data_IF_610084319000
#
_entry.id   IF_610084319000
#
_cell.length_a   1.000
_cell.length_b   1.000
_cell.length_c   1.000
_cell.angle_alpha   90.00
_cell.angle_beta   90.00
_cell.angle_gamma   90.00
#
_symmetry.space_group_name_H-M   'P 1'
#
loop_
_entity.id
_entity.type
_entity.pdbx_description
1 polymer ?
#
# COMPACT_ATOMS: atom_id res chain seq x y z
N UNK A 1 7.03 -24.79 -8.34
CA UNK A 1 7.84 -23.86 -8.30
C UNK A 1 7.38 -22.82 -7.63
N UNK A 2 8.34 -22.49 -6.60
CA UNK A 2 8.04 -21.21 -5.96
C UNK A 2 7.42 -20.12 -6.83
N UNK A 3 7.03 -19.13 -5.83
CA UNK A 3 5.55 -18.18 -6.33
C UNK A 3 6.88 -17.29 -6.79
N UNK A 4 7.11 -16.38 -7.30
CA UNK A 4 7.87 -14.88 -7.67
C UNK A 4 7.34 -13.68 -7.41
N UNK A 5 7.80 -12.62 -6.50
CA UNK A 5 7.58 -11.04 -6.40
C UNK A 5 8.32 -10.45 -7.05
N UNK A 6 8.36 -9.86 -7.78
CA UNK A 6 9.14 -8.35 -8.09
C UNK A 6 8.39 -6.98 -7.16
N UNK A 7 9.47 -6.37 -7.02
CA UNK A 7 9.81 -5.64 -5.93
C UNK A 7 10.42 -4.39 -6.91
N UNK A 8 10.14 -3.50 -7.90
CA UNK A 8 10.41 -2.40 -8.50
C UNK A 8 10.32 -1.00 -7.36
N UNK A 9 11.91 -0.63 -7.27
CA UNK A 9 12.60 0.44 -6.14
C UNK A 9 13.32 -0.20 -5.14
N UNK A 10 14.56 -0.80 -5.07
CA UNK A 10 15.16 -0.82 -4.01
C UNK A 10 15.56 0.50 -3.01
N UNK A 11 14.92 1.09 -2.66
CA UNK A 11 14.89 2.13 -1.87
C UNK A 11 14.62 1.40 -0.48
N UNK A 12 14.35 1.90 0.41
CA UNK A 12 14.13 1.75 1.70
C UNK A 12 12.95 0.95 2.41
N UNK A 13 11.79 1.06 1.43
CA UNK A 13 10.15 1.05 1.47
C UNK A 13 10.37 -0.82 0.70
N UNK A 14 10.78 -0.77 -0.81
CA UNK A 14 10.86 -1.72 -1.29
C UNK A 14 12.11 -3.00 -0.90
N UNK A 15 13.66 -2.41 -0.44
CA UNK A 15 14.11 -3.39 0.13
C UNK A 15 14.01 -4.38 1.87
N UNK A 16 12.68 -3.17 2.47
CA UNK A 16 12.13 -3.93 3.58
C UNK A 16 11.38 -4.85 3.61
N UNK A 17 10.42 -4.59 2.08
CA UNK A 17 9.34 -5.52 1.81
C UNK A 17 10.30 -6.93 1.27
N UNK A 18 11.27 -6.62 0.38
CA UNK A 18 12.42 -7.62 0.16
C UNK A 18 12.09 -8.42 0.85
N UNK A 19 12.54 -8.11 2.28
CA UNK A 19 12.94 -8.76 3.74
C UNK A 19 12.28 -9.16 4.41
N UNK A 20 10.58 -9.17 4.58
CA UNK A 20 9.45 -9.15 4.92
C UNK A 20 9.03 -10.59 4.02
N UNK A 21 9.41 -10.72 3.03
CA UNK A 21 8.71 -11.48 1.94
C UNK A 21 9.56 -12.80 1.91
N UNK A 22 10.90 -12.34 2.01
CA UNK A 22 11.96 -13.40 2.05
C UNK A 22 11.57 -14.03 3.09
N UNK A 23 12.14 -13.15 4.39
CA UNK A 23 11.76 -13.93 5.81
C UNK A 23 10.81 -14.78 6.58
N UNK A 24 9.58 -14.51 5.50
CA UNK A 24 8.18 -15.09 6.15
C UNK A 24 7.93 -16.47 4.49
N UNK A 25 9.19 -16.34 4.01
CA UNK A 25 9.10 -17.45 2.80
C UNK A 25 7.78 -17.40 1.86
N UNK A 26 7.23 -16.26 1.49
CA UNK A 26 5.88 -16.13 0.78
C UNK A 26 6.79 -16.34 -0.73
N UNK A 27 7.97 -16.49 -1.05
CA UNK A 27 8.20 -16.35 -2.69
C UNK A 27 9.86 -16.30 -2.91
N UNK A 28 10.00 -16.38 -3.70
CA UNK A 28 11.20 -15.85 -4.24
C UNK A 28 10.96 -14.31 -5.18
N UNK A 29 12.38 -13.71 -4.41
CA UNK A 29 12.19 -12.08 -4.54
C UNK A 29 13.45 -11.63 -5.37
N UNK A 30 12.81 -10.67 -6.28
CA UNK A 30 13.36 -9.95 -7.97
C UNK A 30 13.17 -8.51 -6.78
N UNK A 31 14.31 -8.19 -6.61
CA UNK A 31 14.62 -6.35 -6.33
C UNK A 31 15.07 -5.79 -7.38
N UNK A 32 14.27 -4.93 -8.21
CA UNK A 32 15.27 -3.75 -9.56
C UNK A 32 15.09 -2.38 -9.02
N UNK A 33 16.22 -2.08 -9.50
CA UNK A 33 16.30 -1.02 -9.46
C UNK A 33 16.96 0.02 -10.67
N UNK A 34 16.96 1.11 -11.03
CA UNK A 34 17.59 1.82 -12.07
C UNK A 34 18.98 2.54 -11.59
N UNK A 35 19.71 2.11 -10.34
CA UNK A 35 20.64 2.78 -9.73
C UNK A 35 21.48 1.69 -9.53
N UNK A 36 22.72 1.32 -10.35
CA UNK A 36 23.86 0.22 -10.47
C UNK A 36 24.48 0.01 -9.20
N UNK A 37 24.26 -0.87 -9.16
CA UNK A 37 25.15 -1.95 -7.74
C UNK A 37 24.37 -1.97 -6.48
N UNK A 38 23.11 -1.42 -6.76
CA UNK A 38 22.37 -0.83 -5.47
C UNK A 38 21.26 -1.89 -4.75
N UNK A 39 20.79 -2.39 -6.17
CA UNK A 39 19.63 -4.00 -6.32
C UNK A 39 20.87 -4.85 -6.37
N UNK A 40 21.52 -4.85 -6.72
CA UNK A 40 22.65 -6.14 -6.41
C UNK A 40 23.21 -6.11 -5.32
N UNK A 41 23.64 -5.43 -4.31
CA UNK A 41 24.02 -5.24 -3.05
C UNK A 41 22.87 -5.65 -1.88
N UNK A 42 21.91 -5.18 -2.11
CA UNK A 42 20.98 -4.85 -0.88
C UNK A 42 20.13 -6.52 -1.23
N UNK A 43 20.36 -6.82 -2.38
CA UNK A 43 19.70 -8.57 -3.07
C UNK A 43 20.89 -9.34 -2.57
N UNK A 44 22.00 -9.44 -2.52
CA UNK A 44 23.22 -10.18 -1.93
C UNK A 44 22.93 -10.44 -0.62
N UNK A 45 22.86 -9.27 0.09
CA UNK A 45 22.87 -9.27 1.78
C UNK A 45 21.43 -9.82 2.16
N UNK A 46 19.94 -9.17 1.76
CA UNK A 46 19.41 -10.13 1.93
C UNK A 46 19.34 -11.78 1.51
N UNK A 47 20.18 -12.27 0.68
CA UNK A 47 20.23 -13.80 0.28
C UNK A 47 21.17 -14.27 1.36
N UNK A 48 22.04 -13.55 1.60
CA UNK A 48 23.45 -14.16 2.61
C UNK A 48 22.49 -14.15 4.35
N UNK A 49 21.61 -13.24 4.29
CA UNK A 49 21.05 -13.54 5.69
C UNK A 49 19.94 -14.46 6.02
N UNK A 50 19.23 -15.06 4.46
CA UNK A 50 18.42 -16.50 4.30
C UNK A 50 19.01 -17.67 5.65
N UNK A 51 20.31 -18.12 5.23
CA UNK A 51 20.44 -19.30 6.32
C UNK A 51 20.64 -19.13 7.53
N UNK A 52 21.09 -17.84 8.10
CA UNK A 52 20.72 -17.50 9.41
C UNK A 52 18.80 -17.56 10.39
N UNK A 53 18.30 -17.31 8.74
CA UNK A 53 16.98 -16.61 9.36
C UNK A 53 16.15 -18.51 8.90
N UNK A 54 16.92 -19.59 8.40
CA UNK A 54 16.59 -20.89 8.30
C UNK A 54 15.60 -21.04 6.73
N UNK A 55 16.01 -19.97 6.25
CA UNK A 55 14.66 -19.75 5.05
C UNK A 55 14.96 -20.41 3.67
N UNK A 56 14.58 -20.32 2.67
CA UNK A 56 14.91 -20.99 1.28
C UNK A 56 15.03 -20.25 -0.23
N UNK A 57 14.05 -18.82 0.69
CA UNK A 57 13.66 -17.85 -0.30
C UNK A 57 14.79 -17.21 -1.13
N UNK A 58 15.22 -17.26 -2.47
CA UNK A 58 15.64 -16.23 -3.28
C UNK A 58 15.72 -15.25 -3.62
N UNK A 59 16.91 -14.35 -3.03
CA UNK A 59 16.49 -13.00 -3.41
C UNK A 59 17.62 -12.55 -4.63
N UNK A 60 17.06 -12.03 -5.60
CA UNK A 60 18.33 -11.10 -6.45
C UNK A 60 18.21 -9.81 -6.59
N UNK A 61 19.19 -8.71 -7.03
CA UNK A 61 19.01 -7.34 -6.99
C UNK A 61 19.63 -7.61 -8.50
N UNK A 62 18.75 -6.71 -9.12
CA UNK A 62 19.06 -6.63 -10.85
C UNK A 62 18.61 -5.04 -11.28
N UNK A 63 19.21 -5.05 -12.41
CA UNK A 63 18.70 -3.62 -13.37
C UNK A 63 18.00 -4.38 -14.60
N UNK A 64 17.84 -5.57 -14.68
CA UNK A 64 17.51 -6.44 -16.15
C UNK A 64 15.82 -6.69 -15.87
N UNK A 65 14.89 -5.95 -16.18
CA UNK A 65 13.47 -6.36 -16.46
C UNK A 65 13.32 -7.78 -16.45
N UNK A 66 14.03 -8.82 -17.68
CA UNK A 66 14.37 -9.45 -18.17
C UNK A 66 14.60 -10.79 -16.57
N UNK A 67 14.96 -10.30 -15.22
CA UNK A 67 14.79 -11.39 -14.45
C UNK A 67 13.97 -11.04 -13.96
N UNK A 68 12.60 -10.08 -13.92
CA UNK A 68 11.30 -10.01 -13.57
C UNK A 68 10.05 -11.01 -14.39
N UNK A 69 10.91 -11.88 -15.21
CA UNK A 69 9.62 -12.44 -16.38
C UNK A 69 8.85 -13.32 -15.22
N UNK A 70 7.66 -13.30 -15.84
CA UNK A 70 6.66 -14.25 -14.69
C UNK A 70 6.86 -14.59 -13.19
N UNK A 71 6.43 -12.63 -12.89
CA UNK A 71 6.22 -12.61 -11.38
C UNK A 71 4.98 -12.50 -11.35
N UNK A 72 4.54 -13.74 -9.90
CA UNK A 72 3.03 -13.16 -9.50
C UNK A 72 2.62 -12.16 -9.32
N UNK A 73 3.57 -11.57 -8.47
CA UNK A 73 3.13 -10.26 -8.41
C UNK A 73 3.83 -9.57 -8.26
N UNK A 74 3.80 -8.37 -8.67
CA UNK A 74 4.56 -7.18 -9.29
C UNK A 74 4.81 -5.77 -7.73
N UNK A 75 5.28 -5.86 -6.82
CA UNK A 75 5.23 -4.51 -5.94
C UNK A 75 6.11 -3.03 -6.83
N UNK A 76 5.14 -1.94 -6.34
CA UNK A 76 6.10 -1.04 -7.29
C UNK A 76 5.98 0.19 -6.50
N UNK A 77 7.54 0.69 -5.25
CA UNK A 77 7.83 0.94 -4.40
C UNK A 77 8.17 2.72 -5.40
N UNK A 78 8.74 2.30 -6.67
CA UNK A 78 9.37 3.28 -7.44
C UNK A 78 8.92 4.42 -7.88
N UNK A 79 9.46 5.84 -7.35
CA UNK A 79 9.18 6.89 -6.99
C UNK A 79 10.06 8.06 -6.78
N UNK A 80 10.31 9.52 -6.80
CA UNK A 80 10.79 10.26 -5.57
C UNK A 80 10.16 10.43 -4.61
N UNK A 81 10.29 10.87 -3.47
CA UNK A 81 10.10 12.18 -2.60
C UNK A 81 10.10 13.23 -2.58
N UNK A 82 9.40 14.24 -1.83
CA UNK A 82 9.02 15.62 -2.14
C UNK A 82 10.03 16.28 -1.83
N UNK A 83 11.11 16.89 -2.90
CA UNK A 83 11.96 18.06 -2.69
C UNK A 83 11.85 18.99 -2.13
N UNK A 84 12.94 19.86 -1.35
CA UNK A 84 12.60 21.34 -0.98
C UNK A 84 12.27 22.13 -2.33
N UNK A 85 11.39 23.19 -2.30
CA UNK A 85 10.81 23.68 -3.74
C UNK A 85 10.56 23.05 -4.68
N UNK A 86 10.05 22.03 -4.49
CA UNK A 86 8.92 20.93 -5.37
C UNK A 86 7.84 21.14 -5.10
N UNK A 87 7.09 21.75 -5.98
CA UNK A 87 5.28 21.92 -6.20
C UNK A 87 4.87 19.98 -5.95
N UNK A 88 3.53 20.36 -5.66
CA UNK A 88 2.69 19.25 -5.58
C UNK A 88 2.76 18.88 -7.19
N UNK A 89 2.90 19.07 -7.91
CA UNK A 89 2.10 18.79 -9.10
C UNK A 89 3.29 18.43 -9.93
N UNK A 90 4.44 19.08 -9.45
CA UNK A 90 5.56 18.52 -10.06
C UNK A 90 6.24 17.25 -9.50
N UNK A 91 5.99 17.04 -8.27
CA UNK A 91 5.97 16.03 -7.77
C UNK A 91 5.10 14.53 -8.59
N UNK A 92 4.01 14.83 -8.73
CA UNK A 92 3.12 13.88 -9.39
C UNK A 92 3.02 13.95 -10.37
N UNK A 93 3.59 14.94 -11.71
CA UNK A 93 4.15 14.46 -13.04
C UNK A 93 5.04 13.83 -12.88
N UNK A 94 6.28 13.91 -12.40
CA UNK A 94 7.59 13.25 -12.18
C UNK A 94 7.22 11.42 -11.93
N UNK A 95 6.64 11.37 -11.16
CA UNK A 95 6.26 10.10 -10.92
C UNK A 95 5.59 9.66 -11.60
N UNK A 96 4.37 10.10 -12.38
CA UNK A 96 3.58 9.56 -13.70
C UNK A 96 4.35 8.94 -14.38
N UNK A 97 5.56 9.85 -14.82
CA UNK A 97 6.36 9.64 -15.77
C UNK A 97 7.13 8.09 -15.39
N UNK A 98 7.86 8.16 -13.99
CA UNK A 98 8.27 6.70 -13.80
C UNK A 98 7.20 5.78 -13.86
N UNK A 99 5.80 5.88 -13.19
CA UNK A 99 5.05 4.65 -13.35
C UNK A 99 4.59 4.12 -14.68
N UNK A 100 4.81 5.43 -15.18
CA UNK A 100 4.29 4.82 -17.01
C UNK A 100 5.55 3.63 -17.49
N UNK A 101 7.06 4.22 -17.30
CA UNK A 101 7.97 3.60 -17.78
C UNK A 101 7.95 2.19 -16.72
N UNK A 102 7.94 2.46 -15.46
CA UNK A 102 7.88 1.00 -14.37
C UNK A 102 6.47 0.25 -15.05
N UNK A 103 5.56 0.12 -15.17
CA UNK A 103 4.26 -0.22 -15.03
C UNK A 103 4.76 -1.49 -17.13
N UNK A 104 4.82 -0.50 -17.97
CA UNK A 104 5.21 -0.83 -19.21
C UNK A 104 6.09 -1.98 -18.99
N UNK A 105 7.38 -1.79 -18.58
CA UNK A 105 8.07 -2.74 -18.48
C UNK A 105 7.52 -4.17 -17.79
N UNK A 106 6.90 -3.90 -16.25
CA UNK A 106 6.37 -5.01 -15.64
C UNK A 106 5.42 -5.90 -16.69
N UNK A 107 4.29 -5.43 -17.25
CA UNK A 107 3.42 -5.48 -17.98
C UNK A 107 3.99 -6.30 -19.21
N UNK A 108 5.19 -6.09 -19.79
CA UNK A 108 5.72 -6.83 -20.60
C UNK A 108 6.55 -8.08 -20.49
N UNK A 109 7.03 -8.20 -19.39
CA UNK A 109 7.66 -9.48 -18.74
C UNK A 109 7.28 -10.42 -18.13
N UNK A 110 5.88 -9.73 -17.31
CA UNK A 110 4.81 -10.30 -16.55
C UNK A 110 3.43 -10.13 -16.57
N UNK A 111 2.24 -10.40 -18.04
CA UNK A 111 1.44 -10.03 -18.40
C UNK A 111 0.58 -10.61 -17.41
N UNK A 112 0.39 -11.21 -16.39
CA UNK A 112 -0.41 -11.89 -15.75
C UNK A 112 -0.20 -11.74 -14.36
N UNK A 113 0.55 -10.40 -13.92
CA UNK A 113 0.91 -10.12 -12.72
C UNK A 113 -0.07 -9.42 -12.02
N UNK A 114 -0.30 -9.42 -10.27
CA UNK A 114 -0.93 -8.41 -9.61
C UNK A 114 0.18 -7.41 -9.52
N UNK A 115 -0.26 -6.36 -10.13
CA UNK A 115 0.50 -4.91 -9.08
C UNK A 115 -0.31 -4.76 -7.91
N UNK A 116 0.63 -4.14 -7.08
CA UNK A 116 0.88 -3.55 -5.92
C UNK A 116 1.13 -1.94 -6.05
N UNK A 117 0.49 -1.27 -5.67
CA UNK A 117 0.72 0.14 -5.91
C UNK A 117 1.35 0.53 -4.87
N UNK A 118 2.94 1.28 -4.28
CA UNK A 118 2.75 1.87 -3.37
C UNK A 118 3.50 3.28 -3.58
N UNK A 119 4.12 3.76 -4.45
CA UNK A 119 4.21 4.79 -4.84
C UNK A 119 3.15 6.16 -4.74
N UNK A 120 3.47 7.06 -4.40
CA UNK A 120 3.06 8.60 -3.92
C UNK A 120 2.90 9.23 -5.19
N UNK A 121 1.87 9.99 -5.48
CA UNK A 121 0.27 9.88 -4.11
C UNK A 121 0.17 8.77 -4.86
N UNK A 122 -0.38 7.84 -3.38
CA UNK A 122 -1.43 6.71 -3.93
C UNK A 122 -2.30 6.79 -4.97
N UNK A 123 -3.11 7.23 -4.61
CA UNK A 123 -4.48 6.98 -5.08
C UNK A 123 -4.56 7.18 -7.07
N UNK A 124 -3.65 8.46 -6.92
CA UNK A 124 -3.55 9.03 -8.63
C UNK A 124 -2.20 8.12 -9.35
N UNK A 125 -1.31 7.69 -8.39
CA UNK A 125 -0.52 6.29 -8.97
C UNK A 125 -0.94 5.21 -9.55
N UNK A 126 -1.96 4.20 -8.35
CA UNK A 126 -2.71 3.38 -8.84
C UNK A 126 -3.63 3.81 -9.83
N UNK A 127 -4.63 4.92 -10.23
CA UNK A 127 -5.44 5.07 -11.03
C UNK A 127 -4.23 5.08 -12.52
N UNK A 128 -3.25 5.63 -12.12
CA UNK A 128 -2.20 5.98 -14.24
C UNK A 128 -1.74 4.23 -14.07
N UNK A 129 -1.29 3.52 -12.99
CA UNK A 129 -0.76 2.04 -13.46
C UNK A 129 -2.19 1.40 -13.98
N UNK A 130 -3.19 1.56 -13.67
CA UNK A 130 -4.19 0.65 -13.86
C UNK A 130 -4.53 1.30 -15.72
N UNK A 131 -4.51 2.69 -15.88
CA UNK A 131 -4.96 3.07 -17.32
C UNK A 131 -3.65 2.39 -17.78
N UNK A 132 -2.49 2.32 -17.40
CA UNK A 132 -1.61 1.99 -18.48
C UNK A 132 -1.50 0.48 -18.47
N UNK A 133 -1.46 -0.16 -17.38
CA UNK A 133 -0.87 -1.63 -17.68
C UNK A 133 -1.96 -2.44 -18.51
N UNK A 134 -3.37 -1.81 -18.66
CA UNK A 134 -4.11 -2.72 -19.56
C UNK A 134 -4.94 -4.13 -18.44
N UNK A 135 -4.58 -4.06 -17.25
CA UNK A 135 -4.78 -4.97 -16.51
C UNK A 135 -6.22 -5.09 -16.10
N UNK A 136 -7.04 -5.93 -15.74
CA UNK A 136 -8.12 -5.58 -15.05
C UNK A 136 -8.05 -5.29 -13.60
N UNK A 137 -8.75 -4.44 -13.58
CA UNK A 137 -9.21 -3.56 -12.32
C UNK A 137 -8.95 -5.02 -10.69
N UNK A 138 -9.12 -5.39 -10.92
CA UNK A 138 -9.09 -7.21 -9.94
C UNK A 138 -7.32 -6.94 -9.65
N UNK A 139 -6.52 -7.04 -11.11
CA UNK A 139 -5.19 -7.28 -10.68
C UNK A 139 -4.03 -6.02 -10.40
N UNK A 140 -4.83 -4.85 -9.89
CA UNK A 140 -4.11 -3.27 -9.70
C UNK A 140 -4.78 -2.93 -8.43
N UNK A 141 -3.97 -2.87 -7.62
CA UNK A 141 -4.62 -2.51 -6.18
C UNK A 141 -3.43 -1.66 -5.37
N UNK A 142 -4.23 -0.88 -4.71
CA UNK A 142 -2.82 0.62 -4.08
C UNK A 142 -3.02 -0.01 -2.85
N UNK A 143 -1.95 -0.08 -2.07
CA UNK A 143 -1.59 0.21 -0.55
C UNK A 143 -1.71 1.10 -0.13
N UNK A 144 -2.96 1.46 0.52
CA UNK A 144 -3.30 2.57 1.41
C UNK A 144 -3.72 2.58 2.72
N UNK A 145 -5.11 1.96 3.05
CA UNK A 145 -6.14 2.13 4.32
C UNK A 145 -5.35 0.70 4.86
N UNK A 146 -4.63 -0.11 4.30
CA UNK A 146 -3.79 -1.11 5.62
C UNK A 146 -2.96 -0.60 6.68
N UNK A 147 -2.15 0.47 5.23
CA UNK A 147 -1.10 1.09 6.86
C UNK A 147 -1.73 1.75 7.69
N UNK A 148 -2.69 2.46 7.09
CA UNK A 148 -3.06 3.76 8.14
C UNK A 148 -4.46 3.27 9.19
N UNK A 149 -4.94 2.17 8.51
CA UNK A 149 -5.35 1.32 9.75
C UNK A 149 -4.70 0.82 10.78
N UNK A 150 -3.09 0.25 10.26
CA UNK A 150 -2.19 -0.12 11.06
C UNK A 150 -1.54 0.79 12.40
N UNK A 151 -1.81 2.03 11.74
CA UNK A 151 -1.35 3.30 12.70
C UNK A 151 -2.53 3.57 13.43
N UNK A 152 -3.97 3.75 13.28
CA UNK A 152 -4.55 3.63 13.82
C UNK A 152 -4.75 2.34 15.30
N UNK A 153 -4.79 1.07 14.52
CA UNK A 153 -4.61 0.07 15.64
C UNK A 153 -3.48 0.40 16.84
N UNK A 154 -2.80 0.89 16.50
CA UNK A 154 -1.29 0.96 17.16
C UNK A 154 -1.51 2.21 18.29
N UNK A 155 -2.45 3.43 17.85
CA UNK A 155 -2.73 4.58 18.82
C UNK A 155 -3.87 3.67 19.89
N UNK A 156 -4.62 2.98 19.27
CA UNK A 156 -6.05 2.43 20.37
C UNK A 156 -5.26 1.20 21.31
N UNK A 157 -4.43 0.32 20.98
CA UNK A 157 -3.80 -0.60 21.89
C UNK A 157 -2.94 0.07 22.57
N UNK A 158 -2.21 0.81 22.68
CA UNK A 158 -1.42 2.13 23.13
C UNK A 158 -2.14 3.17 24.37
N UNK A 159 -2.99 3.84 23.94
CA UNK A 159 -4.06 4.25 24.72
C UNK A 159 -4.76 3.40 26.01
N UNK A 160 -5.70 2.36 25.09
CA UNK A 160 -6.22 0.82 26.18
C UNK A 160 -5.10 0.11 26.95
N UNK A 161 -3.60 0.04 26.55
CA UNK A 161 -2.93 -0.67 27.01
C UNK A 161 -3.13 -1.74 26.80
N UNK A 162 -3.41 -2.40 25.64
CA UNK A 162 -3.62 -3.99 25.16
C UNK A 162 -3.32 -4.26 24.28
N UNK A 163 -2.85 -5.56 23.89
CA UNK A 163 -2.71 -6.01 22.35
C UNK A 163 -2.69 -5.97 21.68
N UNK A 164 -1.86 -5.64 20.50
CA UNK A 164 -2.20 -5.17 19.39
C UNK A 164 -2.99 -5.88 17.79
N UNK A 165 -3.05 -7.42 18.91
CA UNK A 165 -3.57 -8.92 18.47
C UNK A 165 -5.71 -8.41 18.89
N UNK A 166 -5.82 -7.73 19.57
CA UNK A 166 -6.99 -7.92 20.04
C UNK A 166 -8.01 -6.46 19.36
N UNK A 167 -6.93 -5.43 18.87
CA UNK A 167 -7.36 -4.34 17.84
C UNK A 167 -7.29 -4.60 15.89
N UNK A 168 -8.53 -4.39 15.75
CA UNK A 168 -9.35 -4.20 14.27
C UNK A 168 -9.69 -2.79 14.26
N UNK A 169 -8.99 -2.31 12.79
CA UNK A 169 -9.82 -1.14 12.53
C UNK A 169 -9.70 -0.39 10.86
N UNK A 170 -10.76 0.10 10.68
CA UNK A 170 -10.68 0.43 9.64
C UNK A 170 -10.33 1.90 9.22
N UNK A 171 -9.56 2.26 7.79
CA UNK A 171 -9.38 3.37 7.47
C UNK A 171 -9.85 3.56 5.99
N UNK A 172 -10.65 4.55 5.83
CA UNK A 172 -11.21 4.22 4.16
C UNK A 172 -10.67 5.77 3.70
N UNK A 173 -11.18 6.11 2.04
CA UNK A 173 -10.22 7.03 1.50
C UNK A 173 -9.26 7.25 0.84
N UNK A 174 -8.86 8.49 0.16
CA UNK A 174 -7.69 8.45 -0.40
C UNK A 174 -6.73 8.65 0.61
N UNK A 175 -5.37 7.79 0.40
CA UNK A 175 -3.95 7.79 1.43
C UNK A 175 -3.41 9.27 1.40
N UNK A 176 -3.82 9.68 2.77
CA UNK A 176 -3.12 11.25 2.94
C UNK A 176 -3.99 11.98 4.21
N UNK A 177 -4.26 13.27 4.03
CA UNK A 177 -4.75 14.54 5.22
C UNK A 177 -6.38 14.07 5.05
N UNK A 178 -6.75 13.63 4.40
CA UNK A 178 -7.92 13.41 3.34
C UNK A 178 -8.63 12.06 3.94
N UNK A 179 -7.87 11.28 4.56
CA UNK A 179 -8.46 9.68 4.74
C UNK A 179 -9.73 9.61 5.99
N UNK A 180 -10.12 8.87 5.73
CA UNK A 180 -11.64 8.73 6.61
C UNK A 180 -11.62 7.23 7.61
N UNK A 181 -11.09 7.81 8.75
CA UNK A 181 -10.74 6.27 9.88
C UNK A 181 -12.36 6.37 10.35
N UNK A 182 -12.51 5.31 10.51
CA UNK A 182 -14.05 4.71 11.07
C UNK A 182 -14.33 4.21 12.58
N UNK A 183 -14.36 4.92 13.82
CA UNK A 183 -14.47 4.39 14.53
C UNK A 183 -15.42 3.36 15.03
N UNK A 184 -16.54 3.57 14.58
CA UNK A 184 -17.73 2.17 14.93
C UNK A 184 -17.46 1.22 14.27
N UNK A 185 -16.46 1.17 13.30
CA UNK A 185 -15.92 -0.21 12.44
C UNK A 185 -14.63 -0.70 13.21
N UNK A 186 -13.85 0.26 14.29
CA UNK A 186 -12.85 0.06 14.86
C UNK A 186 -13.04 -0.40 16.32
N UNK A 187 -12.73 -2.04 16.47
CA UNK A 187 -13.24 -2.57 17.84
C UNK A 187 -11.90 -3.06 18.87
N UNK A 188 -12.00 -3.53 19.83
CA UNK A 188 -10.99 -3.84 20.86
C UNK A 188 -11.77 -5.57 20.83
N UNK A 189 -11.18 -6.62 20.84
CA UNK A 189 -11.47 -7.87 21.26
C UNK A 189 -13.26 -8.10 20.52
N UNK A 190 -13.48 -7.60 19.55
CA UNK A 190 -14.92 -7.01 18.99
C UNK A 190 -16.12 -6.04 19.75
N UNK A 191 -15.52 -5.68 20.91
CA UNK A 191 -15.87 -4.03 21.58
C UNK A 191 -15.80 -3.02 20.54
N UNK A 192 -16.50 -1.86 20.01
CA UNK A 192 -16.29 -0.94 19.24
C UNK A 192 -15.63 0.31 20.30
N UNK A 193 -14.53 0.70 20.14
CA UNK A 193 -13.59 2.10 20.76
C UNK A 193 -14.67 2.85 21.48
N UNK A 194 -15.89 3.10 20.61
CA UNK A 194 -16.74 4.00 21.17
C UNK A 194 -17.58 4.22 22.26
N UNK A 195 -17.23 2.71 22.74
CA UNK A 195 -17.85 1.81 24.50
C UNK A 195 -16.56 2.17 25.14
N UNK A 196 -15.09 2.04 24.65
CA UNK A 196 -14.18 1.71 25.38
C UNK A 196 -13.81 2.87 26.05
N UNK A 197 -13.77 3.98 25.00
CA UNK A 197 -13.27 5.27 24.94
C UNK A 197 -14.29 6.50 25.02
N UNK A 198 -13.95 7.83 25.58
CA UNK A 198 -14.70 9.04 25.08
C UNK A 198 -14.85 9.59 23.98
N UNK A 199 -15.53 10.44 23.20
CA UNK A 199 -15.23 10.92 21.90
C UNK A 199 -14.44 11.57 21.82
N UNK A 200 -13.74 12.75 22.97
CA UNK A 200 -12.38 13.64 22.45
C UNK A 200 -11.24 12.82 22.84
N UNK A 201 -11.46 11.66 23.39
CA UNK A 201 -9.86 10.60 22.91
C UNK A 201 -10.02 9.75 21.74
N UNK A 202 -11.06 9.09 21.25
CA UNK A 202 -11.34 9.10 19.99
C UNK A 202 -11.04 9.84 18.92
N UNK A 203 -11.34 10.95 19.15
CA UNK A 203 -11.29 12.12 17.85
C UNK A 203 -9.63 12.70 18.02
N UNK A 204 -8.86 12.88 19.16
CA UNK A 204 -7.45 12.63 19.11
C UNK A 204 -6.79 11.82 18.62
N UNK A 205 -7.09 10.01 18.41
CA UNK A 205 -6.71 9.02 17.77
C UNK A 205 -6.71 9.18 16.55
N UNK A 206 -7.50 9.47 16.41
CA UNK A 206 -8.31 9.81 14.40
C UNK A 206 -7.62 11.05 14.12
N UNK A 207 -7.41 11.86 14.62
CA UNK A 207 -6.45 13.13 14.29
C UNK A 207 -5.52 12.58 13.97
N UNK A 208 -4.57 11.96 15.31
CA UNK A 208 -3.21 11.40 15.15
C UNK A 208 -3.27 10.27 14.05
N UNK A 209 -3.93 9.36 13.62
CA UNK A 209 -3.90 8.51 12.76
C UNK A 209 -3.96 9.12 10.92
N UNK A 210 -4.15 10.76 10.89
CA UNK A 210 -4.28 11.37 10.04
C UNK A 210 -2.86 11.93 9.93
N UNK A 211 -2.26 12.29 10.62
CA UNK A 211 -0.65 12.86 10.96
C UNK A 211 0.43 11.81 10.75
N UNK A 212 -0.33 10.62 11.10
CA UNK A 212 1.12 9.14 11.40
C UNK A 212 2.18 9.63 10.39
N UNK A 213 1.60 9.94 9.68
CA UNK A 213 2.94 10.38 8.25
C UNK A 213 3.70 11.04 8.42
N UNK A 214 3.28 12.37 8.71
CA UNK A 214 3.65 13.68 9.51
C UNK A 214 5.00 13.41 10.18
N UNK A 215 3.86 12.64 11.69
CA UNK A 215 4.64 12.71 12.77
C UNK A 215 6.42 12.23 12.13
N UNK A 216 6.02 10.35 11.41
CA UNK A 216 7.46 10.21 10.87
C UNK A 216 8.38 10.73 10.51
N UNK A 217 7.72 11.88 9.67
CA UNK A 217 8.98 12.51 8.58
C UNK A 217 9.33 13.65 9.90
N UNK A 218 8.41 13.93 11.05
CA UNK A 218 8.89 15.19 11.62
C UNK A 218 10.54 14.82 12.70
N UNK A 219 10.03 13.18 13.13
CA UNK A 219 11.62 12.48 13.97
C UNK A 219 12.44 12.32 12.97
N UNK A 220 12.19 11.50 11.54
CA UNK A 220 13.41 11.57 10.89
C UNK A 220 13.61 12.56 10.07
N UNK A 221 13.33 14.05 10.03
CA UNK A 221 14.00 15.18 9.67
C UNK A 221 14.20 14.75 8.18
N UNK A 222 14.74 13.59 7.46
CA UNK A 222 15.56 13.18 6.12
C UNK A 222 14.38 11.30 6.21
N UNK A 223 14.02 11.68 4.83
CA UNK A 223 13.35 10.65 4.01
C UNK A 223 11.45 10.37 4.93
N UNK A 224 11.36 9.19 5.25
CA UNK A 224 9.71 8.67 5.41
C UNK A 224 9.48 7.12 5.75
N UNK A 225 8.52 7.08 6.50
CA UNK A 225 8.56 5.81 6.82
C UNK A 225 8.51 4.94 6.15
N UNK A 226 9.17 3.55 6.26
CA UNK A 226 9.42 2.20 5.42
C UNK A 226 9.20 0.97 5.97
N UNK A 227 9.48 1.13 7.58
CA UNK A 227 8.83 -0.51 7.81
C UNK A 227 7.46 -0.73 7.82
N UNK A 228 6.81 0.13 8.12
CA UNK A 228 5.24 -0.16 8.23
C UNK A 228 4.55 -0.19 6.88
N UNK A 229 4.82 0.50 5.59
CA UNK A 229 4.21 0.59 4.30
C UNK A 229 4.83 -0.78 4.15
N UNK A 230 6.32 -1.27 3.81
CA UNK A 230 6.39 -2.53 3.74
C UNK A 230 5.84 -3.70 4.53
N UNK A 231 5.79 -3.43 5.52
CA UNK A 231 4.86 -5.09 6.40
C UNK A 231 3.14 -4.59 5.98
N UNK A 232 2.75 -3.57 5.20
CA UNK A 232 1.50 -3.40 4.89
C UNK A 232 1.17 -4.15 3.52
N UNK A 233 2.09 -3.68 2.46
CA UNK A 233 2.49 -3.73 1.29
C UNK A 233 2.51 -5.78 1.46
N UNK A 234 3.47 -5.82 2.36
CA UNK A 234 4.05 -7.65 2.64
C UNK A 234 2.67 -8.29 2.59
N UNK A 235 1.81 -8.05 3.80
CA UNK A 235 0.20 -8.34 4.48
C UNK A 235 -0.51 -8.57 2.96
N UNK A 236 -0.56 -7.69 2.04
CA UNK A 236 -1.36 -7.85 0.60
C UNK A 236 -0.62 -8.50 -0.17
N UNK A 237 0.69 -8.86 -0.28
CA UNK A 237 0.84 -10.25 -0.66
C UNK A 237 0.89 -11.35 -0.27
N UNK A 238 0.84 -11.32 0.69
CA UNK A 238 0.86 -12.63 1.64
C UNK A 238 -1.14 -12.76 1.71
N UNK A 239 -1.65 -12.16 1.50
CA UNK A 239 -3.47 -12.48 1.40
C UNK A 239 -3.36 -13.02 -0.07
N UNK A 240 -2.42 -12.59 -1.07
CA UNK A 240 -2.50 -12.87 -2.35
C UNK A 240 -2.10 -14.39 -2.82
N UNK A 241 -0.19 -13.93 -2.23
CA UNK A 241 -0.35 -15.84 -2.84
C UNK A 241 -0.76 -16.84 -2.23
N UNK A 242 -0.99 -16.86 -0.30
CA UNK A 242 -2.17 -17.74 0.15
C UNK A 242 -3.55 -17.93 0.28
N UNK A 243 -3.79 -17.05 -0.78
CA UNK A 243 -5.83 -17.06 -0.87
C UNK A 243 -6.58 -16.95 0.13
N UNK A 244 -5.63 -15.85 1.23
CA UNK A 244 -6.45 -16.10 2.66
C UNK A 244 -7.96 -15.15 2.57
N UNK A 245 -8.29 -15.07 1.09
CA UNK A 245 -9.72 -14.21 1.29
C UNK A 245 -9.63 -13.26 2.45
N UNK A 246 -8.59 -11.90 3.18
CA UNK A 246 -8.13 -11.71 3.40
C UNK A 246 -9.30 -10.26 3.27
N UNK A 247 -9.86 -9.30 4.19
CA UNK A 247 -10.49 -8.08 3.94
C UNK A 247 -9.72 -7.10 4.56
N UNK A 248 -9.08 -6.15 3.54
CA UNK A 248 -8.01 -5.40 4.17
C UNK A 248 -8.83 -4.17 3.00
N UNK A 249 -8.90 -2.90 3.91
CA UNK A 249 -8.87 -1.32 3.59
C UNK A 249 -7.60 -0.94 2.21
N UNK A 250 -7.74 -1.07 1.35
CA UNK A 250 -6.96 -0.73 -0.21
C UNK A 250 -7.87 0.09 -0.96
N UNK A 251 -6.72 0.58 -1.75
CA UNK A 251 -7.31 1.69 -2.96
C UNK A 251 -7.44 0.57 -3.94
N UNK A 252 -8.90 0.72 -4.26
CA UNK A 252 -9.53 -0.29 -5.57
C UNK A 252 -10.22 0.89 -6.32
N UNK A 253 -10.24 0.19 -7.90
CA UNK A 253 -11.05 1.24 -8.65
C UNK A 253 -12.69 1.03 -8.75
N UNK A 254 -13.20 1.83 -8.12
CA UNK A 254 -14.92 2.01 -8.13
C UNK A 254 -15.57 1.78 -9.80
N UNK A 255 -16.54 1.36 -9.40
CA UNK A 255 -17.11 1.20 -10.55
C UNK A 255 -18.91 1.61 -9.94
N UNK A 256 -19.17 1.88 -9.04
CA UNK A 256 -20.28 2.30 -8.68
C UNK A 256 -20.49 2.23 -7.07
N UNK A 257 -19.26 1.33 -6.85
CA UNK A 257 -19.72 1.23 -5.06
C UNK A 257 -19.47 2.12 -4.61
N UNK A 258 -19.98 2.31 -3.53
CA UNK A 258 -20.17 3.43 -1.79
C UNK A 258 -20.97 5.07 -3.21
N UNK A 259 -21.10 5.07 -4.67
CA UNK A 259 -21.32 6.04 -5.11
C UNK A 259 -20.59 6.44 -5.66
N UNK A 260 -19.26 6.06 -6.19
CA UNK A 260 -18.47 6.42 -6.56
C UNK A 260 -18.16 5.45 -7.72
N UNK A 261 -17.55 6.28 -8.90
CA UNK A 261 -17.66 5.46 -10.40
C UNK A 261 -16.16 6.36 -10.90
N UNK A 262 -15.42 5.10 -11.29
CA UNK A 262 -14.22 5.66 -12.04
C UNK A 262 -12.97 6.52 -11.22
N UNK A 263 -12.43 6.28 -10.43
CA UNK A 263 -11.82 6.22 -8.92
C UNK A 263 -10.90 5.32 -8.32
N UNK A 264 -9.90 5.41 -8.23
CA UNK A 264 -9.10 4.46 -6.76
C UNK A 264 -9.20 5.15 -6.10
N UNK A 265 -10.13 4.42 -5.16
CA UNK A 265 -10.58 5.08 -3.48
C UNK A 265 -10.12 3.85 -2.40
N UNK A 266 -9.75 4.28 -1.24
CA UNK A 266 -9.68 2.96 -0.10
C UNK A 266 -10.71 2.87 0.54
N UNK A 267 -11.45 1.34 0.20
CA UNK A 267 -12.50 0.80 0.55
C UNK A 267 -12.39 -0.67 1.00
N UNK A 268 -12.82 -1.41 1.64
CA UNK A 268 -12.59 -2.53 2.01
C UNK A 268 -12.65 -3.68 1.26
N UNK A 269 -11.80 -4.46 1.16
CA UNK A 269 -10.98 -5.04 -0.18
C UNK A 269 -10.78 -6.47 0.37
N UNK A 270 -11.73 -7.64 -0.12
CA UNK A 270 -11.00 -8.60 0.07
C UNK A 270 -9.93 -9.38 -0.99
N UNK A 271 -9.15 -9.87 -0.45
CA UNK A 271 -8.03 -10.21 -1.19
C UNK A 271 -7.89 -11.52 -1.41
N UNK A 272 -7.48 -12.35 -2.53
CA UNK A 272 -7.21 -13.78 -2.42
C UNK A 272 -6.45 -13.61 -3.68
N UNK A 273 -6.09 -15.08 -4.26
CA UNK A 273 -5.68 -15.72 -5.32
C UNK A 273 -5.57 -14.62 -6.27
N UNK A 274 -6.64 -14.54 -6.95
CA UNK A 274 -6.99 -13.34 -8.03
C UNK A 274 -6.81 -12.36 -7.79
N UNK A 275 -6.32 -11.37 -6.61
CA UNK A 275 -5.94 -9.95 -6.69
C UNK A 275 -7.03 -9.82 -5.27
N UNK A 276 -7.80 -8.82 -5.99
CA UNK A 276 -9.06 -7.96 -5.67
C UNK A 276 -9.84 -9.09 -5.85
N UNK A 277 -11.00 -9.36 -5.29
CA UNK A 277 -11.88 -10.40 -5.23
C UNK A 277 -13.42 -9.58 -5.25
N UNK A 278 -13.18 -9.19 -4.04
CA UNK A 278 -15.00 -8.41 -3.67
C UNK A 278 -14.41 -6.85 -3.10
N UNK A 279 -15.34 -5.88 -3.87
CA UNK A 279 -15.22 -4.63 -2.69
C UNK A 279 -16.69 -4.68 -1.69
N UNK A 280 -16.53 -4.88 -0.43
CA UNK A 280 -17.19 -5.39 0.72
C UNK A 280 -18.14 -3.42 0.94
N UNK A 281 -18.51 -3.40 0.61
CA UNK A 281 -19.74 -2.06 0.84
C UNK A 281 -20.36 -2.10 2.43
N UNK A 282 -19.64 -1.12 3.04
CA UNK A 282 -20.20 -1.37 4.71
C UNK A 282 -21.24 0.17 5.18
N UNK A 283 -21.86 0.09 5.40
CA UNK A 283 -23.25 1.37 6.07
C UNK A 283 -22.31 2.55 6.97
N UNK A 284 -22.02 3.55 5.91
CA UNK A 284 -21.91 4.51 6.64
C UNK A 284 -22.74 5.43 7.01
N UNK A 285 -22.27 6.40 7.97
CA UNK A 285 -23.42 7.53 8.52
C UNK A 285 -23.33 8.48 7.42
N UNK A 286 -24.19 9.27 7.80
CA UNK A 286 -24.40 10.38 6.44
C UNK A 286 -22.94 11.24 6.62
N UNK A 287 -22.24 11.62 7.73
CA UNK A 287 -21.31 12.03 7.85
C UNK A 287 -19.74 11.32 7.32
N UNK A 288 -20.00 10.27 7.58
CA UNK A 288 -18.64 9.34 7.30
C UNK A 288 -18.89 9.38 5.69
N UNK A 289 -19.95 8.92 4.98
CA UNK A 289 -20.09 9.05 3.63
C UNK A 289 -19.75 10.69 3.08
N UNK A 290 -20.12 11.31 3.40
CA UNK A 290 -19.93 12.73 3.26
C UNK A 290 -17.97 13.03 3.54
N UNK A 291 -17.18 12.67 4.51
CA UNK A 291 -16.09 12.69 3.87
C UNK A 291 -15.33 11.58 3.06
N UNK A 292 -16.33 10.44 3.16
CA UNK A 292 -15.46 9.60 1.53
C UNK A 292 -15.69 10.44 0.25
N UNK A 293 -17.29 10.97 0.38
CA UNK A 293 -16.70 11.82 -0.97
C UNK A 293 -16.12 12.97 -1.09
N UNK A 294 -16.14 13.39 -0.49
CA UNK A 294 -14.95 14.69 0.00
C UNK A 294 -13.28 13.94 -0.50
N UNK A 295 -12.95 12.69 0.44
CA UNK A 295 -11.55 12.47 -0.25
C UNK A 295 -11.51 12.04 -1.51
N UNK A 296 -12.71 11.30 -2.40
CA UNK A 296 -12.63 10.83 -3.37
C UNK A 296 -12.76 12.67 -4.79
N UNK A 297 -13.14 13.68 -4.19
CA UNK A 297 -12.77 14.53 -4.68
C UNK A 297 -11.90 15.02 -5.14
N UNK A 298 -10.73 14.93 -3.75
CA UNK A 298 -9.75 15.18 -3.57
C UNK A 298 -8.70 14.45 -4.31
N UNK A 299 -9.26 13.03 -4.67
CA UNK A 299 -8.41 12.15 -5.24
C UNK A 299 -8.43 12.53 -6.91
N UNK A 300 -9.94 12.85 -7.45
CA UNK A 300 -10.63 13.08 -8.80
C UNK A 300 -9.44 14.59 -9.13
N UNK A 301 -9.33 15.57 -8.12
CA UNK A 301 -8.32 16.59 -8.71
C UNK A 301 -6.65 16.41 -9.04
N UNK A 302 -6.20 15.35 -8.54
CA UNK A 302 -4.56 14.69 -8.67
C UNK A 302 -4.98 13.68 -9.98
N UNK A 303 -6.04 13.19 -10.25
CA UNK A 303 -6.09 12.15 -11.69
C UNK A 303 -6.04 13.26 -12.92
N UNK A 304 -7.01 14.38 -13.00
CA UNK A 304 -7.24 15.41 -13.33
C UNK A 304 -5.84 15.93 -14.10
N UNK A 305 -5.18 16.39 -13.14
CA UNK A 305 -3.64 16.82 -13.46
C UNK A 305 -2.77 15.86 -14.20
N UNK A 306 -2.61 14.66 -13.77
CA UNK A 306 -2.08 13.96 -14.64
C UNK A 306 -2.72 13.45 -15.96
N UNK A 307 -4.14 13.50 -16.52
CA UNK A 307 -4.94 13.38 -17.79
C UNK A 307 -5.34 11.55 -17.62
N UNK A 308 -5.26 10.88 -16.62
CA UNK A 308 -5.78 9.98 -16.31
C UNK A 308 -6.46 9.08 -15.87
#
# INVERSE_FOLDING_TARGET
MRKKVTIVGSGNVGATAAHWIASKELADVVLIDIIEGVPQGKGLDLLEAMPIEKRDSHVIGTQAYADTANSDIVVVTAGIPRKPGMSRDDLLNTNHKIMKDVVGKAIQYSPNCILIIVSNPLDAMAQAAYKMSGLPRERVIGMAGVLDSARFRTFIAAELNVSVENVTAFVLGGHGDTMVPLPRYSTVAGIPITELMDAATVERLVQRTRDGGAEIVKYLKTGSAYYAPSAAATEMVEAILKDKKKILPCAAFLQGEYGITGLYVGVPCKLGAKGLEQIVEIKLTREEKAALDKSAAAVKELVAVIGV
#
